data_IF_713233972504
#
_entry.id   IF_713233972504
#
_cell.length_a   1.000
_cell.length_b   1.000
_cell.length_c   1.000
_cell.angle_alpha   90.00
_cell.angle_beta   90.00
_cell.angle_gamma   90.00
#
_symmetry.space_group_name_H-M   'P 1'
#
loop_
_entity.id
_entity.type
_entity.pdbx_description
1 polymer ?
#
# COMPACT_ATOMS: atom_id res chain seq x y z
N UNK A 1 -10.70 24.21 -11.29
CA UNK A 1 -10.00 23.08 -11.60
C UNK A 1 -10.64 21.75 -12.70
N UNK A 2 -10.18 21.50 -13.98
CA UNK A 2 -10.86 20.57 -14.57
C UNK A 2 -10.16 18.98 -13.84
N UNK A 3 -11.60 18.05 -14.30
CA UNK A 3 -11.99 16.94 -14.29
C UNK A 3 -10.77 16.29 -14.27
N UNK A 4 -9.71 16.45 -15.03
CA UNK A 4 -8.46 15.68 -15.66
C UNK A 4 -7.35 15.54 -14.70
N UNK A 5 -7.06 17.51 -14.43
CA UNK A 5 -5.87 17.99 -12.63
C UNK A 5 -6.61 17.11 -11.73
N UNK A 6 -7.92 17.34 -11.47
CA UNK A 6 -8.12 16.49 -10.50
C UNK A 6 -8.40 15.32 -10.02
N UNK A 7 -8.43 14.37 -10.77
CA UNK A 7 -8.00 13.41 -11.13
C UNK A 7 -5.93 12.37 -11.41
N UNK A 8 -5.80 13.65 -11.87
CA UNK A 8 -4.43 13.58 -11.69
C UNK A 8 -3.63 13.98 -10.19
N UNK A 9 -4.05 15.12 -9.74
CA UNK A 9 -3.62 15.16 -8.28
C UNK A 9 -4.23 14.26 -7.33
N UNK A 10 -5.06 13.97 -7.20
CA UNK A 10 -5.66 12.88 -6.75
C UNK A 10 -5.08 11.16 -6.68
N UNK A 11 -4.51 10.99 -7.82
CA UNK A 11 -4.12 9.64 -8.15
C UNK A 11 -2.66 9.83 -7.25
N UNK A 12 -2.01 10.74 -7.59
CA UNK A 12 -0.83 10.94 -7.22
C UNK A 12 -0.76 11.12 -5.82
N UNK A 13 -1.62 11.87 -5.71
CA UNK A 13 -1.73 12.29 -3.59
C UNK A 13 -1.84 10.71 -3.28
N UNK A 14 -3.12 10.04 -3.15
CA UNK A 14 -3.12 9.02 -2.52
C UNK A 14 -2.44 8.07 -3.16
N UNK A 15 -1.81 7.93 -3.95
CA UNK A 15 -0.17 6.84 -4.14
C UNK A 15 0.82 7.34 -3.01
N UNK A 16 0.87 8.86 -2.72
CA UNK A 16 2.19 9.57 -2.10
C UNK A 16 1.50 9.10 -0.39
N UNK A 17 0.27 9.52 0.16
CA UNK A 17 0.07 8.89 0.86
C UNK A 17 -0.09 7.48 1.13
N UNK A 18 -0.27 6.47 0.35
CA UNK A 18 0.06 5.08 0.70
C UNK A 18 1.17 4.62 0.96
N UNK A 19 2.39 5.58 -0.19
CA UNK A 19 3.59 5.01 0.67
C UNK A 19 3.84 5.83 1.80
N UNK A 20 3.80 6.63 2.75
CA UNK A 20 3.86 7.34 3.43
C UNK A 20 3.14 6.39 5.14
N UNK A 21 2.21 5.79 4.80
CA UNK A 21 1.49 4.64 5.64
C UNK A 21 2.51 3.36 5.43
N UNK A 22 3.04 2.89 3.99
CA UNK A 22 4.14 1.70 4.15
C UNK A 22 5.51 2.25 5.34
N UNK A 23 6.16 3.10 4.66
CA UNK A 23 7.28 3.67 5.41
C UNK A 23 6.91 3.45 6.71
N UNK A 24 5.26 3.77 7.42
CA UNK A 24 4.95 4.00 8.36
C UNK A 24 4.22 2.51 9.49
N UNK A 25 4.48 1.46 8.38
CA UNK A 25 3.19 0.33 9.02
C UNK A 25 4.21 -0.33 10.50
N UNK A 26 5.40 0.00 10.71
CA UNK A 26 6.33 -0.30 11.91
C UNK A 26 5.55 0.49 13.51
N UNK A 27 4.98 1.61 13.08
CA UNK A 27 4.65 2.57 13.73
C UNK A 27 3.25 1.84 14.28
N UNK A 28 2.39 1.74 13.07
CA UNK A 28 1.01 1.13 13.51
C UNK A 28 0.68 -0.50 13.66
N UNK A 29 1.72 -1.23 13.50
CA UNK A 29 1.58 -3.09 13.38
C UNK A 29 2.33 -3.40 14.99
N UNK A 30 1.71 -2.39 15.67
CA UNK A 30 2.19 -3.54 16.94
C UNK A 30 1.27 -4.40 17.47
N UNK A 31 -0.14 -4.73 16.84
CA UNK A 31 -1.22 -5.81 16.66
C UNK A 31 -0.93 -6.14 15.40
N UNK A 32 -1.66 -7.44 14.98
CA UNK A 32 -1.78 -8.06 14.04
C UNK A 32 -3.19 -7.77 13.20
N UNK A 33 -3.74 -7.29 14.04
CA UNK A 33 -5.27 -6.57 13.55
C UNK A 33 -4.91 -5.51 12.68
N UNK A 34 -3.91 -4.14 13.47
CA UNK A 34 -3.50 -3.46 13.18
C UNK A 34 -2.53 -3.53 11.73
N UNK A 35 -1.89 -4.07 11.85
CA UNK A 35 -1.07 -4.33 10.72
C UNK A 35 -1.76 -5.06 9.47
N UNK A 36 -2.99 -5.52 9.48
CA UNK A 36 -3.98 -5.87 8.51
C UNK A 36 -4.21 -4.91 8.22
N UNK A 37 -4.79 -4.19 8.90
CA UNK A 37 -5.64 -2.77 8.52
C UNK A 37 -4.64 -2.06 7.71
N UNK A 38 -3.42 -1.79 8.32
CA UNK A 38 -2.57 -0.35 7.58
C UNK A 38 -2.61 -1.36 6.04
N UNK A 39 -2.32 -2.66 5.44
CA UNK A 39 -1.96 -3.16 4.66
C UNK A 39 -3.41 -3.11 3.88
N UNK A 40 -4.44 -3.53 4.06
CA UNK A 40 -5.71 -3.38 3.56
C UNK A 40 -6.18 -1.82 3.10
N UNK A 41 -6.05 -0.62 3.60
CA UNK A 41 -5.93 0.58 3.80
C UNK A 41 -4.75 0.90 2.52
N UNK A 42 -3.26 0.59 2.59
CA UNK A 42 -2.55 1.16 1.89
C UNK A 42 -3.07 0.29 0.04
N UNK A 43 -3.18 -1.35 0.06
CA UNK A 43 -3.96 -2.01 -0.68
C UNK A 43 -5.01 -0.84 -1.67
N UNK A 44 -5.89 -0.54 -0.97
CA UNK A 44 -7.18 0.15 -0.89
C UNK A 44 -7.00 1.71 -1.60
N UNK A 45 -5.40 2.44 -0.93
CA UNK A 45 -5.93 3.16 -1.72
C UNK A 45 -4.92 3.74 -3.05
N UNK A 46 -3.89 1.87 -3.05
CA UNK A 46 -3.25 2.05 -4.49
C UNK A 46 -4.22 1.33 -5.54
N UNK A 47 -5.19 0.44 -5.18
CA UNK A 47 -6.16 0.17 -5.96
C UNK A 47 -7.24 1.26 -6.49
N UNK A 48 -7.73 2.28 -5.48
CA UNK A 48 -8.17 3.47 -5.91
C UNK A 48 -7.41 4.51 -6.91
N UNK A 49 -6.26 4.67 -6.66
CA UNK A 49 -5.24 6.03 -7.36
C UNK A 49 -5.01 4.54 -8.99
N UNK A 50 -5.11 4.13 -8.71
CA UNK A 50 -4.63 2.97 -10.13
C UNK A 50 -6.30 3.40 -11.16
N UNK A 51 -7.26 2.89 -10.21
CA UNK A 51 -8.39 3.33 -11.33
C UNK A 51 -8.73 4.87 -11.74
N UNK A 52 -8.26 5.79 -10.84
CA UNK A 52 -7.89 7.56 -11.10
C UNK A 52 -7.05 7.34 -12.81
N UNK A 53 -5.96 6.82 -12.54
CA UNK A 53 -4.35 6.55 -13.43
C UNK A 53 -5.24 6.06 -14.72
N UNK A 54 -5.95 5.22 -14.51
CA UNK A 54 -6.67 4.57 -15.15
C UNK A 54 -7.50 5.02 -16.25
N UNK A 55 -8.79 5.96 -15.55
CA UNK A 55 -9.22 6.64 -15.93
C UNK A 55 -8.75 8.07 -16.48
N UNK A 56 -7.41 8.57 -16.20
CA UNK A 56 -6.78 10.28 -16.41
C UNK A 56 -6.40 9.80 -17.58
N UNK A 57 -5.45 8.03 -18.26
CA UNK A 57 -5.54 7.69 -19.53
C UNK A 57 -6.28 7.76 -20.54
N UNK A 58 -7.84 7.46 -20.25
CA UNK A 58 -8.62 7.46 -21.17
C UNK A 58 -9.35 8.88 -21.57
N UNK A 59 -9.30 9.88 -20.26
CA UNK A 59 -9.66 11.17 -20.63
C UNK A 59 -8.63 11.96 -21.58
N UNK A 60 -7.31 10.70 -21.78
CA UNK A 60 -6.33 11.78 -22.89
C UNK A 60 -5.79 13.06 -21.98
N UNK A 61 -6.26 12.63 -20.47
CA UNK A 61 -4.64 13.35 -19.40
C UNK A 61 -3.77 12.98 -19.68
N UNK A 62 -2.39 13.96 -19.30
CA UNK A 62 -0.96 13.46 -19.03
C UNK A 62 -0.45 13.69 -17.71
N UNK A 63 0.06 12.94 -17.46
CA UNK A 63 0.83 12.50 -16.26
C UNK A 63 2.50 13.03 -16.38
N UNK A 64 2.95 14.05 -15.84
CA UNK A 64 4.01 14.71 -15.69
C UNK A 64 4.81 15.44 -17.39
N UNK A 65 3.40 15.29 -17.65
CA UNK A 65 3.74 15.73 -19.62
C UNK A 65 3.64 15.18 -20.48
N UNK A 66 3.86 13.42 -19.97
CA UNK A 66 3.74 12.23 -20.84
C UNK A 66 2.31 11.59 -20.35
N UNK A 67 1.46 10.92 -21.43
CA UNK A 67 0.34 10.52 -21.38
C UNK A 67 0.58 8.88 -21.63
N UNK A 68 1.57 8.79 -21.60
CA UNK A 68 2.12 6.88 -21.80
C UNK A 68 2.49 6.39 -20.35
N UNK A 69 2.77 7.62 -19.26
CA UNK A 69 3.28 7.40 -18.67
C UNK A 69 1.97 7.12 -17.10
N UNK A 70 0.98 7.00 -17.32
CA UNK A 70 -0.35 6.61 -16.41
C UNK A 70 -0.77 5.33 -16.86
N UNK A 71 -0.70 4.81 -17.95
CA UNK A 71 -0.58 3.52 -17.91
C UNK A 71 0.24 2.49 -17.15
N UNK A 72 1.88 2.85 -17.11
CA UNK A 72 2.42 1.92 -16.02
C UNK A 72 2.49 1.78 -14.97
N UNK A 73 2.34 3.44 -14.47
CA UNK A 73 2.28 3.75 -12.82
C UNK A 73 0.96 2.97 -12.66
N UNK A 74 -0.61 3.25 -12.97
CA UNK A 74 -1.20 2.22 -12.79
C UNK A 74 -1.38 0.77 -12.81
N UNK A 75 -0.42 0.00 -13.27
CA UNK A 75 0.30 -1.40 -13.44
C UNK A 75 0.63 -1.51 -11.94
N UNK A 76 1.45 -0.67 -12.20
CA UNK A 76 2.17 -0.82 -10.62
C UNK A 76 1.56 -0.77 -9.29
N UNK A 77 0.82 0.47 -9.19
CA UNK A 77 -0.42 1.15 -8.34
C UNK A 77 -0.66 -0.75 -7.88
N UNK A 78 -1.57 -1.45 -8.65
CA UNK A 78 -1.63 -2.78 -8.78
C UNK A 78 -1.31 -3.92 -8.14
N UNK A 79 0.12 -3.84 -8.58
CA UNK A 79 0.90 -4.88 -8.33
C UNK A 79 1.64 -4.66 -6.43
N UNK A 80 1.31 -2.93 -6.33
CA UNK A 80 1.88 -2.68 -4.92
C UNK A 80 0.30 -3.53 -4.14
N UNK A 81 -0.94 -2.86 -4.76
CA UNK A 81 -1.91 -3.73 -3.95
C UNK A 81 -2.22 -4.76 -3.48
N UNK A 82 -1.68 -5.77 -4.65
CA UNK A 82 -1.77 -7.17 -4.62
C UNK A 82 -0.50 -7.80 -3.79
N UNK A 83 0.26 -7.26 -3.66
CA UNK A 83 1.55 -7.58 -3.02
C UNK A 83 1.17 -7.38 -1.60
N UNK A 84 0.55 -5.79 -1.07
CA UNK A 84 0.48 -5.82 0.01
C UNK A 84 -0.53 -5.99 0.55
N UNK A 85 -1.90 -6.78 -0.19
CA UNK A 85 -3.07 -7.97 0.41
C UNK A 85 -2.46 -9.27 0.51
N UNK A 86 -1.06 -9.98 0.34
CA UNK A 86 -0.61 -11.25 0.37
C UNK A 86 -0.16 -11.63 1.41
N UNK A 87 -0.29 -10.81 2.78
CA UNK A 87 0.17 -11.19 3.87
C UNK A 87 -0.59 -12.10 4.80
N UNK A 88 -2.22 -12.66 4.40
CA UNK A 88 -2.89 -12.89 4.99
C UNK A 88 -3.05 -14.50 5.46
N UNK A 89 -1.64 -15.33 5.17
CA UNK A 89 -1.85 -16.67 5.33
C UNK A 89 0.31 -17.06 5.97
N UNK A 90 1.12 -16.45 5.98
CA UNK A 90 2.39 -16.22 6.87
C UNK A 90 1.76 -15.62 7.98
N UNK A 91 2.63 -16.01 8.52
CA UNK A 91 2.73 -15.45 10.49
C UNK A 91 4.13 -14.73 10.23
N UNK A 92 4.04 -13.30 9.94
CA UNK A 92 5.51 -12.87 10.18
C UNK A 92 4.93 -11.54 10.58
N UNK A 93 5.70 -11.17 11.80
CA UNK A 93 7.17 -11.31 12.26
C UNK A 93 7.91 -9.99 12.14
N UNK A 94 6.93 -8.64 12.12
CA UNK A 94 6.89 -7.29 12.05
C UNK A 94 7.32 -6.90 13.85
N UNK A 95 7.28 -8.07 14.35
CA UNK A 95 7.54 -7.97 16.09
C UNK A 95 9.28 -8.45 16.25
N UNK A 96 10.25 -7.47 16.28
CA UNK A 96 11.24 -8.06 17.02
C UNK A 96 10.36 -9.18 18.09
N UNK A 97 11.17 -10.23 17.42
CA UNK A 97 10.67 -11.35 18.24
C UNK A 97 10.93 -11.55 19.39
N UNK A 98 10.14 -11.38 20.64
CA UNK A 98 10.52 -10.59 21.90
C UNK A 98 11.36 -11.19 22.63
N UNK A 99 12.81 -11.29 23.29
CA UNK A 99 13.30 -12.20 23.86
C UNK A 99 12.99 -13.22 24.62
N UNK A 100 12.20 -12.35 25.30
CA UNK A 100 11.39 -12.82 26.68
C UNK A 100 10.06 -13.98 26.44
N UNK A 101 9.87 -13.75 25.37
CA UNK A 101 8.28 -14.82 24.39
C UNK A 101 9.33 -16.06 23.89
N UNK A 102 10.31 -15.89 23.26
CA UNK A 102 11.59 -16.23 22.88
C UNK A 102 12.00 -17.70 23.93
N UNK A 103 12.45 -16.70 24.76
CA UNK A 103 13.13 -17.78 26.15
C UNK A 103 12.16 -18.53 26.56
N UNK A 104 11.00 -17.92 27.11
CA UNK A 104 9.96 -18.69 27.60
C UNK A 104 9.01 -19.93 26.85
N UNK A 105 9.07 -19.45 25.40
CA UNK A 105 8.71 -21.11 24.64
C UNK A 105 10.10 -22.07 24.58
N UNK A 106 11.17 -21.40 24.45
CA UNK A 106 12.17 -22.27 24.91
C UNK A 106 12.48 -23.32 26.14
N UNK A 107 11.43 -22.30 27.35
CA UNK A 107 11.49 -23.25 28.42
C UNK A 107 10.18 -24.21 28.68
N UNK A 108 9.47 -23.84 27.86
CA UNK A 108 8.48 -24.38 28.08
C UNK A 108 8.34 -25.64 27.00
N UNK A 109 9.36 -25.91 26.04
CA UNK A 109 9.55 -27.42 25.57
C UNK A 109 10.27 -27.99 26.09
N UNK A 110 10.90 -28.10 26.94
CA UNK A 110 11.89 -28.69 28.19
C UNK A 110 11.13 -29.52 29.16
#
# INVERSE_FOLDING_TARGET
MDLVGLAETTSVGLCSVAVLLWMSIGTFSRTEAREVLAQRVIAALCLVSAALLFSLHYMGGELWGSRNVARPMAVVAVIVALAGAMNIKGKDVQGEANPHKIAKMRAEEK
#
